data_IF_808004135209
#
_entry.id   IF_808004135209
#
_cell.length_a   1.000
_cell.length_b   1.000
_cell.length_c   1.000
_cell.angle_alpha   90.00
_cell.angle_beta   90.00
_cell.angle_gamma   90.00
#
_symmetry.space_group_name_H-M   'P 1'
#
loop_
_entity.id
_entity.type
_entity.pdbx_description
1 polymer ?
#
# COMPACT_ATOMS: atom_id res chain seq x y z
N UNK A 1 -13.06 -44.60 -50.47
CA UNK A 1 -12.95 -43.50 -51.23
C UNK A 1 -14.33 -43.27 -51.63
N UNK A 2 -15.18 -42.12 -51.32
CA UNK A 2 -16.72 -41.42 -52.03
C UNK A 2 -15.98 -40.09 -52.82
N UNK A 3 -16.80 -39.45 -53.79
CA UNK A 3 -16.28 -39.03 -54.48
C UNK A 3 -16.50 -37.23 -54.23
N UNK A 4 -15.57 -35.98 -54.76
CA UNK A 4 -15.40 -34.89 -54.53
C UNK A 4 -16.64 -34.29 -55.22
N UNK A 5 -17.76 -34.59 -55.45
CA UNK A 5 -18.66 -34.07 -56.40
C UNK A 5 -20.09 -33.29 -55.08
N UNK A 6 -19.65 -33.53 -53.57
CA UNK A 6 -21.05 -33.04 -53.01
C UNK A 6 -20.60 -31.46 -52.30
N UNK A 7 -19.81 -31.08 -52.58
CA UNK A 7 -19.39 -29.94 -51.61
C UNK A 7 -18.97 -28.74 -52.71
N UNK A 8 -19.79 -28.66 -53.60
CA UNK A 8 -19.81 -27.68 -54.83
C UNK A 8 -21.65 -26.55 -55.01
N UNK A 9 -22.85 -27.41 -53.87
CA UNK A 9 -23.93 -27.04 -53.84
C UNK A 9 -24.53 -26.34 -53.43
N UNK A 10 -23.93 -25.53 -52.41
CA UNK A 10 -24.74 -24.43 -51.61
C UNK A 10 -24.19 -23.12 -51.64
N UNK A 11 -23.67 -22.59 -52.68
CA UNK A 11 -23.17 -21.14 -52.78
C UNK A 11 -24.32 -20.20 -53.99
N UNK A 12 -25.67 -20.43 -54.25
CA UNK A 12 -26.49 -20.29 -55.05
C UNK A 12 -27.70 -20.13 -54.47
N UNK A 13 -28.27 -19.20 -53.48
CA UNK A 13 -29.13 -18.31 -53.24
C UNK A 13 -29.37 -18.05 -51.90
N UNK A 14 -30.09 -16.07 -51.90
CA UNK A 14 -30.32 -16.10 -50.71
C UNK A 14 -29.88 -14.76 -50.01
N UNK A 15 -30.25 -14.04 -49.87
CA UNK A 15 -30.14 -12.72 -48.60
C UNK A 15 -29.10 -11.69 -48.55
N UNK A 16 -28.68 -11.00 -49.37
CA UNK A 16 -28.65 -9.89 -48.68
C UNK A 16 -28.68 -8.89 -47.08
N UNK A 17 -28.07 -8.85 -46.21
CA UNK A 17 -28.72 -8.14 -44.85
C UNK A 17 -29.12 -9.29 -43.24
N UNK A 18 -28.17 -9.64 -43.17
CA UNK A 18 -27.56 -9.88 -41.75
C UNK A 18 -26.29 -10.27 -41.18
N UNK A 19 -25.50 -9.19 -41.23
CA UNK A 19 -24.04 -9.79 -40.56
C UNK A 19 -23.44 -8.28 -39.78
N UNK A 20 -24.23 -7.15 -39.73
CA UNK A 20 -23.48 -6.08 -38.69
C UNK A 20 -24.15 -6.15 -37.62
N UNK A 21 -25.52 -7.30 -37.18
CA UNK A 21 -26.23 -6.91 -36.00
C UNK A 21 -25.47 -8.02 -34.51
N UNK A 22 -25.12 -9.15 -35.30
CA UNK A 22 -24.66 -10.14 -34.54
C UNK A 22 -23.20 -10.11 -34.06
N UNK A 23 -22.79 -9.45 -34.49
CA UNK A 23 -21.02 -8.82 -33.64
C UNK A 23 -20.72 -8.10 -32.54
N UNK A 24 -22.22 -7.05 -32.42
CA UNK A 24 -22.30 -6.24 -31.61
C UNK A 24 -22.55 -6.81 -30.35
N UNK A 25 -23.81 -7.34 -30.09
CA UNK A 25 -24.12 -8.54 -29.35
C UNK A 25 -23.37 -9.11 -28.23
N UNK A 26 -21.85 -9.74 -28.96
CA UNK A 26 -21.19 -11.07 -28.42
C UNK A 26 -20.09 -10.11 -27.97
N UNK A 27 -19.77 -8.52 -28.31
CA UNK A 27 -18.90 -8.05 -27.75
C UNK A 27 -19.76 -7.54 -26.31
N UNK A 28 -20.82 -7.03 -26.49
CA UNK A 28 -21.08 -6.33 -25.35
C UNK A 28 -21.36 -7.81 -24.01
N UNK A 29 -21.72 -8.74 -23.99
CA UNK A 29 -21.76 -9.76 -23.44
C UNK A 29 -20.81 -10.38 -23.21
N UNK A 30 -19.12 -10.14 -23.69
CA UNK A 30 -17.61 -10.17 -23.18
C UNK A 30 -17.57 -9.18 -21.79
N UNK A 31 -18.19 -7.87 -22.15
CA UNK A 31 -17.80 -6.72 -21.15
C UNK A 31 -18.59 -7.12 -20.12
N UNK A 32 -20.09 -7.27 -20.19
CA UNK A 32 -20.98 -7.58 -19.09
C UNK A 32 -20.19 -8.85 -18.15
N UNK A 33 -19.64 -9.97 -18.47
CA UNK A 33 -19.15 -10.73 -17.59
C UNK A 33 -18.26 -10.32 -16.51
N UNK A 34 -17.10 -9.06 -16.83
CA UNK A 34 -16.38 -8.55 -15.98
C UNK A 34 -17.22 -7.93 -14.53
N UNK A 35 -18.30 -7.60 -14.82
CA UNK A 35 -18.88 -7.08 -13.56
C UNK A 35 -19.57 -8.13 -12.38
N UNK A 36 -18.96 -9.37 -12.27
CA UNK A 36 -19.25 -10.41 -11.40
C UNK A 36 -18.76 -9.82 -10.20
N UNK A 37 -19.27 -9.20 -9.15
CA UNK A 37 -19.12 -9.15 -8.24
C UNK A 37 -17.83 -9.59 -7.46
N UNK A 38 -17.14 -8.80 -7.35
CA UNK A 38 -15.66 -8.78 -6.47
C UNK A 38 -16.26 -8.40 -5.06
N UNK A 39 -16.41 -9.47 -4.29
CA UNK A 39 -16.20 -9.25 -3.33
C UNK A 39 -14.60 -8.50 -2.44
N UNK A 40 -14.82 -7.78 -2.46
CA UNK A 40 -13.87 -6.87 -1.78
C UNK A 40 -11.89 -7.27 -0.95
N UNK A 41 -11.51 -7.73 -1.83
CA UNK A 41 -10.19 -8.14 -1.24
C UNK A 41 -9.36 -7.17 -1.67
N UNK A 42 -9.62 -4.99 -1.40
CA UNK A 42 -9.05 -4.62 -2.33
C UNK A 42 -8.01 -4.55 -1.57
N UNK A 43 -7.03 -5.26 -0.65
CA UNK A 43 -5.52 -5.21 0.22
C UNK A 43 -5.15 -6.45 -0.13
N UNK A 44 -5.31 -7.40 -0.94
CA UNK A 44 -4.30 -8.47 -0.71
C UNK A 44 -3.26 -8.29 -1.77
N UNK A 45 -2.23 -8.69 -1.83
CA UNK A 45 -1.43 -9.10 -2.64
C UNK A 45 -1.97 -10.24 -3.72
N UNK A 46 -1.98 -9.44 -5.24
CA UNK A 46 -2.30 -10.60 -6.36
C UNK A 46 -1.49 -11.53 -6.83
N UNK A 47 -1.87 -12.83 -6.90
CA UNK A 47 -0.67 -13.62 -8.35
C UNK A 47 -0.53 -12.82 -9.62
N UNK A 48 0.92 -12.93 -10.20
CA UNK A 48 1.31 -12.06 -10.95
C UNK A 48 0.59 -10.18 -11.04
N UNK A 49 0.61 -9.75 -10.15
CA UNK A 49 0.38 -8.44 -9.88
C UNK A 49 1.96 -7.91 -9.95
N UNK A 50 2.26 -6.70 -10.80
CA UNK A 50 3.43 -5.95 -11.20
C UNK A 50 3.34 -4.79 -10.71
N UNK A 51 2.50 -4.26 -9.93
CA UNK A 51 1.55 -2.78 -9.65
C UNK A 51 2.06 -3.00 -8.04
N UNK A 52 1.76 -1.44 -7.03
CA UNK A 52 1.25 -1.43 -6.10
C UNK A 52 0.10 -2.13 -5.91
N UNK A 53 -0.16 -2.90 -4.13
CA UNK A 53 -1.64 -2.98 -3.94
C UNK A 53 -2.76 -1.86 -4.18
N UNK A 54 -4.07 -1.73 -4.61
CA UNK A 54 -4.80 -0.83 -4.54
C UNK A 54 -4.59 0.37 -3.49
N UNK A 55 -4.41 1.86 -3.56
CA UNK A 55 -3.96 2.23 -2.18
C UNK A 55 -5.74 2.95 -1.73
N UNK A 56 -5.16 2.94 -0.19
CA UNK A 56 -6.23 3.23 0.75
C UNK A 56 -6.18 4.06 1.53
N UNK A 57 -6.73 5.02 1.61
CA UNK A 57 -6.62 6.34 2.24
C UNK A 57 -5.66 7.46 1.67
N UNK A 58 -5.89 8.05 2.31
CA UNK A 58 -5.40 9.73 1.68
C UNK A 58 -3.52 9.66 1.06
N UNK A 59 -3.38 9.36 2.35
CA UNK A 59 -1.59 8.46 2.15
C UNK A 59 -1.22 7.99 0.96
N UNK A 60 -1.76 6.65 0.39
CA UNK A 60 -1.83 6.05 -0.11
C UNK A 60 -1.96 6.03 -1.24
N UNK A 61 -2.99 6.86 -1.61
CA UNK A 61 -3.43 7.82 -2.68
C UNK A 61 -2.38 8.53 -3.20
N UNK A 62 -1.95 9.30 -2.98
CA UNK A 62 -0.66 10.50 -2.85
C UNK A 62 0.21 9.97 -3.02
N UNK A 63 0.90 8.81 -2.25
CA UNK A 63 2.29 8.23 -2.64
C UNK A 63 2.00 7.19 -4.16
N UNK A 64 0.94 6.58 -4.43
CA UNK A 64 0.43 6.08 -5.65
C UNK A 64 0.77 6.76 -6.86
N UNK A 65 -0.05 8.29 -6.93
CA UNK A 65 0.56 9.21 -7.40
C UNK A 65 1.96 9.66 -8.06
N UNK A 66 3.00 9.72 -6.32
CA UNK A 66 3.83 10.20 -6.60
C UNK A 66 4.70 9.26 -7.58
N UNK A 67 4.58 8.15 -6.85
CA UNK A 67 4.84 6.82 -7.77
C UNK A 67 5.10 6.27 -9.18
N UNK A 68 3.35 6.90 -9.70
CA UNK A 68 3.07 6.89 -11.29
C UNK A 68 3.96 8.16 -11.90
N UNK A 69 4.30 9.31 -11.32
CA UNK A 69 4.90 10.62 -11.81
C UNK A 69 5.87 9.59 -11.71
N UNK A 70 6.89 8.94 -10.65
CA UNK A 70 8.97 9.05 -11.01
C UNK A 70 8.60 7.86 -11.47
N UNK A 71 7.97 6.86 -11.98
CA UNK A 71 7.92 6.11 -13.03
C UNK A 71 7.84 6.30 -14.16
N UNK A 72 7.10 6.93 -14.87
CA UNK A 72 6.83 7.89 -15.50
C UNK A 72 8.37 8.58 -15.98
N UNK A 73 8.95 9.38 -15.22
CA UNK A 73 10.25 10.11 -15.65
C UNK A 73 11.21 9.39 -15.85
N UNK A 74 11.19 8.09 -14.76
CA UNK A 74 12.65 7.39 -14.95
C UNK A 74 12.46 6.71 -16.39
N UNK A 75 11.39 5.86 -16.64
CA UNK A 75 11.09 5.11 -17.73
C UNK A 75 11.64 6.24 -18.88
N UNK A 76 10.77 7.43 -18.89
CA UNK A 76 11.38 8.61 -20.36
C UNK A 76 12.88 8.64 -20.33
N UNK A 77 13.78 9.20 -19.31
CA UNK A 77 15.31 8.93 -19.09
C UNK A 77 15.53 7.66 -19.31
N UNK A 78 14.72 6.20 -18.63
CA UNK A 78 15.83 4.98 -19.91
C UNK A 78 15.96 4.76 -21.07
N UNK A 79 14.49 4.99 -21.45
CA UNK A 79 14.29 5.14 -22.79
C UNK A 79 15.46 5.84 -23.95
N UNK A 80 15.58 7.48 -23.42
CA UNK A 80 16.57 8.44 -23.79
C UNK A 80 17.99 7.76 -23.95
N UNK A 81 18.30 7.19 -22.79
CA UNK A 81 19.26 6.59 -22.30
C UNK A 81 20.10 5.45 -23.31
N UNK A 82 19.00 4.32 -23.46
CA UNK A 82 18.99 3.43 -23.90
C UNK A 82 19.16 3.71 -25.50
N UNK A 83 18.14 4.81 -26.16
CA UNK A 83 17.68 5.04 -27.72
C UNK A 83 19.69 5.72 -27.87
N UNK A 84 19.91 6.41 -27.29
CA UNK A 84 21.48 7.21 -27.25
C UNK A 84 22.68 5.57 -27.21
N UNK A 85 22.04 4.76 -26.55
CA UNK A 85 23.34 3.82 -26.62
C UNK A 85 23.16 2.87 -27.30
N UNK A 86 21.84 2.60 -27.80
CA UNK A 86 21.55 2.13 -29.62
C UNK A 86 22.23 2.57 -30.85
N UNK A 87 21.63 4.06 -30.70
CA UNK A 87 22.30 4.89 -31.51
C UNK A 87 24.15 4.94 -31.86
N UNK A 88 24.80 4.76 -30.83
CA UNK A 88 26.09 5.20 -30.55
C UNK A 88 26.50 3.53 -30.86
N UNK A 89 26.14 2.25 -30.49
CA UNK A 89 26.19 1.02 -30.65
C UNK A 89 26.44 0.68 -32.28
N UNK A 90 24.52 1.37 -32.85
CA UNK A 90 25.11 1.42 -34.29
C UNK A 90 25.66 2.06 -35.01
N UNK A 91 25.70 3.53 -34.81
CA UNK A 91 26.37 4.41 -36.30
C UNK A 91 27.98 4.64 -35.89
N UNK A 92 28.55 4.30 -34.97
CA UNK A 92 29.55 4.78 -33.78
C UNK A 92 30.69 3.41 -34.33
N UNK A 93 29.70 1.91 -34.16
CA UNK A 93 31.07 0.92 -34.28
C UNK A 93 31.86 0.97 -35.37
N UNK A 94 32.88 0.23 -35.24
CA UNK A 94 34.25 0.27 -36.27
C UNK A 94 34.22 0.00 -37.62
N UNK A 95 33.24 -0.65 -38.29
CA UNK A 95 33.02 -0.86 -39.27
C UNK A 95 31.94 0.54 -40.13
N UNK A 96 31.51 1.02 -39.45
CA UNK A 96 30.32 2.34 -39.80
C UNK A 96 30.88 3.63 -39.88
N UNK A 97 32.22 3.59 -39.09
CA UNK A 97 32.94 4.55 -38.33
C UNK A 97 34.22 4.73 -38.01
N UNK A 98 34.85 4.60 -39.24
CA UNK A 98 36.78 3.84 -39.34
C UNK A 98 37.57 5.20 -38.86
N UNK A 99 37.12 6.43 -39.05
CA UNK A 99 38.02 7.36 -38.35
C UNK A 99 36.92 8.05 -37.29
N UNK A 100 37.14 8.34 -36.01
CA UNK A 100 36.73 8.44 -35.02
C UNK A 100 36.97 10.12 -35.11
N UNK A 101 35.80 11.03 -34.44
CA UNK A 101 36.13 12.38 -33.89
C UNK A 101 37.34 12.34 -32.97
N UNK A 102 38.00 13.60 -32.65
CA UNK A 102 38.60 13.90 -31.63
C UNK A 102 38.51 14.78 -30.62
N UNK A 103 36.84 14.77 -30.77
CA UNK A 103 36.41 16.64 -30.05
C UNK A 103 36.35 15.55 -28.76
N UNK A 104 36.92 16.45 -27.49
CA UNK A 104 37.07 15.99 -25.94
C UNK A 104 36.28 16.58 -25.22
N UNK A 105 35.35 17.70 -25.35
CA UNK A 105 34.62 18.54 -24.65
C UNK A 105 33.87 19.44 -25.38
N UNK A 106 32.46 19.49 -25.22
CA UNK A 106 31.47 20.92 -25.36
C UNK A 106 30.75 20.96 -24.37
N UNK A 107 31.51 22.69 -23.79
CA UNK A 107 30.67 23.90 -22.83
C UNK A 107 29.49 23.52 -22.74
N UNK A 108 28.42 24.18 -24.42
CA UNK A 108 27.06 23.80 -24.66
C UNK A 108 26.46 22.53 -24.25
N UNK A 109 27.04 21.71 -24.20
CA UNK A 109 26.46 20.01 -24.20
C UNK A 109 26.20 19.60 -22.75
N UNK A 110 27.60 20.17 -22.08
CA UNK A 110 27.80 20.22 -20.65
C UNK A 110 27.14 20.96 -19.83
N UNK A 111 26.47 22.05 -19.96
CA UNK A 111 25.89 22.72 -19.05
C UNK A 111 24.45 22.62 -19.29
N UNK A 112 23.84 21.72 -20.55
CA UNK A 112 22.64 21.22 -21.11
C UNK A 112 22.11 19.82 -20.09
N UNK A 113 22.93 18.77 -20.09
CA UNK A 113 22.83 17.45 -19.20
C UNK A 113 23.52 17.87 -17.43
N UNK A 114 23.74 19.11 -17.40
CA UNK A 114 23.75 19.80 -15.95
C UNK A 114 22.30 20.15 -15.34
N UNK A 115 21.74 21.40 -15.73
CA UNK A 115 20.63 21.70 -15.95
C UNK A 115 19.35 21.58 -15.97
N UNK A 116 19.39 20.27 -16.98
CA UNK A 116 18.21 19.46 -17.61
C UNK A 116 17.75 18.34 -15.64
N UNK A 117 19.13 17.74 -15.23
CA UNK A 117 18.85 16.66 -14.38
C UNK A 117 18.34 17.65 -13.63
N UNK A 118 18.67 18.67 -12.93
CA UNK A 118 18.31 19.60 -11.93
C UNK A 118 16.84 20.41 -11.81
N UNK A 119 16.43 20.70 -13.13
CA UNK A 119 15.10 20.96 -13.26
C UNK A 119 14.25 19.65 -12.86
N UNK A 120 14.69 18.68 -13.54
CA UNK A 120 13.78 17.43 -13.32
C UNK A 120 13.67 17.44 -11.68
N UNK A 121 14.46 17.48 -11.43
CA UNK A 121 14.81 17.11 -9.58
C UNK A 121 13.62 17.73 -8.85
N UNK A 122 13.87 19.27 -9.20
CA UNK A 122 12.97 20.29 -8.50
C UNK A 122 11.83 20.35 -9.07
N UNK A 123 11.58 19.53 -9.94
CA UNK A 123 9.97 19.03 -10.16
C UNK A 123 9.44 17.98 -9.85
N UNK A 124 10.01 16.95 -9.15
CA UNK A 124 9.82 15.61 -8.68
C UNK A 124 9.96 16.31 -7.19
N UNK A 125 10.53 16.99 -6.26
CA UNK A 125 10.86 17.26 -5.33
C UNK A 125 9.40 18.29 -4.67
N UNK A 126 8.79 19.24 -5.43
CA UNK A 126 7.70 20.00 -5.37
C UNK A 126 6.05 18.93 -4.76
N UNK A 127 5.86 17.82 -5.63
CA UNK A 127 4.82 16.80 -4.63
C UNK A 127 5.87 16.40 -3.26
N UNK A 128 7.00 15.92 -3.81
CA UNK A 128 7.47 15.02 -2.51
C UNK A 128 7.43 15.47 -1.29
N UNK A 129 7.52 16.85 -1.23
CA UNK A 129 7.70 17.21 -0.32
C UNK A 129 6.42 17.98 0.45
N UNK A 130 5.28 17.86 -0.39
CA UNK A 130 4.14 17.92 0.11
C UNK A 130 3.29 16.63 0.83
N UNK A 131 3.54 15.89 0.08
CA UNK A 131 3.26 14.38 0.82
C UNK A 131 4.16 14.47 2.04
N UNK A 132 5.45 14.37 2.02
CA UNK A 132 6.18 14.42 3.15
C UNK A 132 5.61 15.04 4.61
N UNK A 133 4.91 16.47 4.25
CA UNK A 133 4.53 17.03 5.19
C UNK A 133 3.14 16.95 5.53
N UNK A 134 2.73 16.32 4.97
CA UNK A 134 0.96 15.67 5.05
C UNK A 134 1.22 14.05 5.69
N UNK A 135 2.23 13.46 5.57
CA UNK A 135 2.41 12.25 6.30
C UNK A 135 3.21 12.56 8.13
N UNK A 136 3.59 13.74 7.94
CA UNK A 136 4.39 13.73 9.54
C UNK A 136 3.13 14.63 9.85
N UNK A 137 1.89 15.46 10.02
CA UNK A 137 0.79 15.72 10.27
C UNK A 137 0.11 15.16 11.64
N UNK A 138 0.68 14.24 12.96
CA UNK A 138 -0.07 13.37 13.41
C UNK A 138 -1.05 13.69 14.62
N UNK A 139 -1.50 15.19 14.20
CA UNK A 139 -2.05 15.80 15.32
C UNK A 139 -3.68 15.77 15.02
N UNK A 140 -4.66 15.69 13.85
CA UNK A 140 -5.50 15.53 13.71
C UNK A 140 -6.21 13.93 13.64
N UNK A 141 -6.21 13.81 14.61
CA UNK A 141 -6.82 11.54 14.73
C UNK A 141 -8.00 12.12 15.55
N UNK A 142 -8.95 10.85 15.07
CA UNK A 142 -10.20 10.75 15.89
C UNK A 142 -10.08 9.42 17.04
N UNK A 143 -9.12 8.81 16.98
CA UNK A 143 -8.39 7.72 17.96
C UNK A 143 -7.19 7.50 17.82
N UNK A 144 -6.76 6.90 18.85
CA UNK A 144 -5.15 6.63 18.92
C UNK A 144 -5.17 5.11 19.42
N UNK A 145 -4.19 4.25 18.59
CA UNK A 145 -3.95 2.80 19.20
C UNK A 145 -2.45 2.60 19.19
N UNK A 146 -1.92 1.80 19.91
CA UNK A 146 -0.50 1.82 20.41
C UNK A 146 -0.72 0.20 19.57
N UNK A 147 0.46 0.11 18.93
CA UNK A 147 1.30 -0.87 18.45
C UNK A 147 3.00 -1.33 18.96
N UNK A 148 2.50 -2.71 19.43
CA UNK A 148 4.04 -2.98 20.45
C UNK A 148 4.47 -3.67 19.18
N UNK A 149 5.61 -4.28 18.86
CA UNK A 149 5.99 -5.44 18.15
C UNK A 149 7.23 -6.25 19.08
N UNK A 150 6.37 -7.63 19.36
CA UNK A 150 7.60 -8.82 19.81
C UNK A 150 7.50 -9.83 19.16
N UNK A 151 8.48 -10.34 19.39
CA UNK A 151 8.66 -11.82 18.87
C UNK A 151 8.20 -12.68 19.16
N UNK A 152 7.40 -13.53 18.16
CA UNK A 152 7.00 -12.73 16.46
C UNK A 152 5.48 -12.74 16.65
N UNK A 153 5.19 -11.45 16.87
CA UNK A 153 3.93 -11.00 16.90
C UNK A 153 3.55 -9.66 17.30
N UNK A 154 2.41 -9.43 17.15
CA UNK A 154 2.02 -7.72 17.40
C UNK A 154 0.92 -7.59 18.63
N UNK A 155 1.03 -6.70 19.52
CA UNK A 155 0.19 -6.43 20.24
C UNK A 155 -0.33 -5.31 20.33
N UNK A 156 -1.95 -4.79 20.50
CA UNK A 156 -2.68 -3.66 19.89
C UNK A 156 -2.84 -3.27 21.49
N UNK A 157 -2.71 -2.18 21.89
CA UNK A 157 -3.83 -1.22 22.87
C UNK A 157 -4.22 -0.09 22.18
N UNK A 158 -5.76 -0.07 22.76
CA UNK A 158 -6.97 0.51 22.52
C UNK A 158 -6.84 1.37 23.90
N UNK A 159 -5.65 2.90 23.84
CA UNK A 159 -5.53 3.23 25.55
C UNK A 159 -6.92 4.02 25.80
N UNK A 160 -7.82 4.72 25.14
CA UNK A 160 -9.16 5.43 25.59
C UNK A 160 -10.06 4.80 25.92
N UNK A 161 -9.84 3.34 25.23
CA UNK A 161 -11.23 2.07 25.74
C UNK A 161 -10.30 1.11 26.71
N UNK A 162 -9.52 0.94 26.94
CA UNK A 162 -9.05 -0.14 28.04
C UNK A 162 -8.66 -1.67 27.42
N UNK A 163 -8.80 -1.66 26.12
CA UNK A 163 -8.68 -2.88 25.59
C UNK A 163 -7.24 -3.02 25.07
N UNK A 164 -6.45 -4.48 25.59
CA UNK A 164 -5.57 -4.84 24.75
C UNK A 164 -5.27 -5.82 24.79
N UNK A 165 -4.75 -6.72 23.54
CA UNK A 165 -4.54 -7.97 23.36
C UNK A 165 -3.17 -8.60 22.25
N UNK A 166 -2.65 -9.39 21.88
CA UNK A 166 -1.98 -10.00 21.25
C UNK A 166 -2.49 -10.32 20.58
N UNK A 167 -1.53 -10.46 19.31
CA UNK A 167 -2.49 -11.05 17.50
C UNK A 167 -1.13 -12.10 17.01
N UNK A 168 -1.65 -12.98 17.01
CA UNK A 168 -0.56 -14.06 16.26
C UNK A 168 -0.96 -14.64 15.34
N UNK A 169 -0.14 -14.83 14.34
CA UNK A 169 -0.47 -15.73 12.62
C UNK A 169 -1.13 -17.12 12.83
N UNK A 170 -2.09 -17.11 12.49
CA UNK A 170 -3.20 -18.35 11.92
C UNK A 170 -2.06 -19.18 11.54
N UNK A 171 -2.00 -20.43 11.93
CA UNK A 171 -1.39 -21.83 11.03
C UNK A 171 -1.66 -22.56 10.17
N UNK A 172 -0.98 -22.95 9.53
CA UNK A 172 -1.72 -23.71 7.79
C UNK A 172 -2.78 -24.45 8.57
N UNK A 173 -2.61 -25.48 9.62
CA UNK A 173 -3.45 -26.16 9.86
C UNK A 173 -4.98 -25.91 10.37
N UNK A 174 -5.16 -24.76 11.21
CA UNK A 174 -5.87 -24.21 11.03
C UNK A 174 -6.92 -23.18 10.56
N UNK A 175 -6.52 -22.65 9.78
CA UNK A 175 -6.63 -21.96 9.06
C UNK A 175 -8.13 -22.16 8.23
N UNK A 176 -9.30 -21.20 8.66
CA UNK A 176 -10.35 -21.32 8.05
C UNK A 176 -10.93 -21.01 6.81
N UNK A 177 -12.07 -21.36 5.87
CA UNK A 177 -12.73 -20.34 4.90
C UNK A 177 -12.17 -19.00 4.49
N UNK A 178 -11.50 -18.17 4.17
CA UNK A 178 -11.40 -17.05 3.65
C UNK A 178 -10.38 -16.52 4.22
N UNK A 179 -9.44 -17.15 5.45
CA UNK A 179 -8.18 -17.16 5.69
C UNK A 179 -7.01 -16.72 5.03
N UNK A 180 -6.37 -16.18 5.03
CA UNK A 180 -4.77 -16.23 3.98
C UNK A 180 -3.72 -17.04 4.64
N UNK A 181 -2.92 -17.75 3.90
CA UNK A 181 -1.51 -18.25 4.83
C UNK A 181 -0.76 -17.32 4.68
N UNK A 182 0.07 -17.11 6.19
CA UNK A 182 1.19 -16.24 6.46
C UNK A 182 0.64 -14.51 6.60
N UNK A 183 -1.16 -14.34 6.09
CA UNK A 183 -1.60 -12.96 6.93
C UNK A 183 -2.61 -13.03 7.38
N UNK A 184 -3.39 -14.12 7.24
CA UNK A 184 -4.63 -14.12 8.37
C UNK A 184 -3.78 -14.34 10.03
N UNK A 185 -4.47 -13.59 11.28
CA UNK A 185 -4.33 -13.30 12.41
C UNK A 185 -5.38 -14.28 13.36
N UNK A 186 -5.27 -14.33 14.52
CA UNK A 186 -6.28 -14.77 15.48
C UNK A 186 -7.21 -13.50 15.67
N UNK A 187 -6.29 -12.46 16.60
CA UNK A 187 -7.25 -10.88 16.29
C UNK A 187 -6.81 -9.79 15.70
N UNK A 188 -7.39 -9.65 15.29
CA UNK A 188 -7.14 -8.72 14.06
C UNK A 188 -7.42 -6.94 14.60
N UNK A 189 -6.53 -6.03 14.08
CA UNK A 189 -6.42 -4.53 14.64
C UNK A 189 -7.79 -4.09 13.75
N UNK A 190 -9.21 -3.96 14.87
CA UNK A 190 -10.32 -3.89 14.31
C UNK A 190 -10.15 -1.92 14.53
N UNK A 191 -11.01 -1.55 13.75
CA UNK A 191 -11.28 0.08 13.31
C UNK A 191 -12.01 0.64 12.72
N UNK A 192 -12.71 1.63 13.06
CA UNK A 192 -14.25 2.19 12.64
C UNK A 192 -13.56 2.64 11.18
N UNK A 193 -14.36 2.75 10.41
CA UNK A 193 -14.19 2.65 9.15
C UNK A 193 -14.59 4.40 9.18
N UNK A 194 -13.57 5.07 7.92
CA UNK A 194 -14.43 6.45 7.57
C UNK A 194 -13.75 7.63 9.27
N UNK A 195 -12.42 7.14 9.46
CA UNK A 195 -12.08 7.56 11.13
C UNK A 195 -10.19 7.31 10.51
N UNK A 196 -9.75 9.01 11.12
CA UNK A 196 -8.02 8.93 11.06
C UNK A 196 -7.97 8.52 12.30
N UNK A 197 -6.17 7.38 12.42
CA UNK A 197 -5.98 6.84 13.37
C UNK A 197 -4.62 7.37 13.26
N UNK A 198 -4.32 7.42 15.22
CA UNK A 198 -3.10 7.77 15.36
C UNK A 198 -2.56 6.21 15.61
N UNK A 199 -1.19 6.11 15.11
CA UNK A 199 -0.72 4.82 15.66
C UNK A 199 0.43 5.47 16.39
N UNK A 200 1.00 4.63 17.44
CA UNK A 200 1.73 4.66 18.15
C UNK A 200 2.68 3.42 18.59
N UNK A 201 3.69 3.58 17.60
CA UNK A 201 4.53 2.31 17.30
C UNK A 201 5.49 2.49 17.68
N UNK A 202 6.45 1.31 18.62
CA UNK A 202 7.16 0.36 19.43
C UNK A 202 7.82 -0.77 19.20
N UNK A 203 9.11 -1.02 20.43
CA UNK A 203 8.90 -2.26 20.15
C UNK A 203 9.62 -2.69 21.48
N UNK A 204 8.89 -4.17 21.89
CA UNK A 204 9.76 -4.61 23.14
C UNK A 204 10.99 -5.33 23.29
N UNK A 205 11.67 -5.94 22.49
CA UNK A 205 12.54 -6.65 22.28
C UNK A 205 13.81 -6.64 21.01
N UNK A 206 13.38 -6.82 19.57
CA UNK A 206 14.06 -5.95 18.96
C UNK A 206 13.91 -5.20 18.16
N UNK A 207 14.21 -4.79 17.01
CA UNK A 207 13.64 -3.94 15.71
C UNK A 207 12.53 -4.90 14.93
N UNK A 208 11.21 -4.40 14.61
CA UNK A 208 10.49 -4.70 13.98
C UNK A 208 10.66 -3.68 12.93
N UNK A 209 9.05 -4.02 11.72
CA UNK A 209 8.25 -2.32 11.26
C UNK A 209 6.97 -3.45 11.43
N UNK A 210 6.33 -2.25 11.14
CA UNK A 210 4.88 -2.27 11.30
C UNK A 210 4.61 -1.62 9.74
N UNK A 211 3.96 -2.81 8.90
CA UNK A 211 4.00 -2.30 7.36
C UNK A 211 2.65 -2.64 6.73
N UNK A 212 1.57 -2.08 6.53
CA UNK A 212 0.81 -2.01 5.75
C UNK A 212 0.42 -1.44 4.40
N UNK A 213 1.01 -2.21 3.51
CA UNK A 213 1.17 -1.67 1.86
C UNK A 213 -0.43 -0.86 1.59
N UNK A 214 -1.11 -1.24 1.32
CA UNK A 214 -2.60 -0.18 0.95
C UNK A 214 -2.93 1.00 1.95
N UNK A 215 -2.22 0.90 2.79
CA UNK A 215 -2.37 2.09 4.24
C UNK A 215 -1.13 2.81 3.77
N UNK A 216 -0.53 2.66 2.87
CA UNK A 216 1.16 3.32 2.57
C UNK A 216 1.57 3.49 3.93
N UNK A 217 1.71 2.91 4.90
CA UNK A 217 2.19 2.75 6.52
C UNK A 217 3.47 2.12 6.28
N UNK A 218 4.63 2.52 6.61
CA UNK A 218 5.64 2.13 7.10
C UNK A 218 6.27 2.24 8.57
N UNK A 219 6.43 2.07 9.31
CA UNK A 219 7.36 2.37 10.74
C UNK A 219 7.85 1.08 11.67
N UNK A 220 9.31 1.51 11.84
CA UNK A 220 10.14 0.71 12.81
C UNK A 220 9.30 1.01 13.91
N UNK A 221 9.22 -0.16 14.96
CA UNK A 221 9.11 -0.69 16.12
C UNK A 221 10.78 -0.49 16.95
N UNK A 222 10.88 0.32 17.32
CA UNK A 222 12.51 0.35 18.46
C UNK A 222 11.74 0.14 19.86
N UNK A 223 12.76 -0.36 20.51
CA UNK A 223 12.53 -0.62 22.23
C UNK A 223 13.30 1.01 22.71
N UNK A 224 12.54 1.53 23.49
CA UNK A 224 12.54 2.53 24.29
C UNK A 224 12.58 3.68 23.55
N UNK A 225 11.51 3.84 22.54
CA UNK A 225 11.36 4.55 21.53
C UNK A 225 9.69 4.61 21.04
N UNK A 226 8.58 5.64 21.22
CA UNK A 226 7.93 5.14 20.76
C UNK A 226 7.31 6.49 19.18
N UNK A 227 7.29 5.39 18.46
CA UNK A 227 6.94 6.64 16.35
C UNK A 227 5.86 7.16 16.63
N UNK A 228 5.62 8.28 16.39
CA UNK A 228 3.90 8.87 15.99
C UNK A 228 3.77 8.15 14.55
N UNK A 229 3.22 8.32 13.65
CA UNK A 229 2.40 8.17 12.89
C UNK A 229 0.94 8.21 12.77
N UNK A 230 0.02 8.42 11.63
CA UNK A 230 -1.12 7.94 11.63
C UNK A 230 -1.56 7.57 10.37
N UNK A 231 -2.73 6.70 9.79
CA UNK A 231 -3.38 6.47 8.96
C UNK A 231 -4.99 6.87 8.88
N UNK A 232 -5.49 7.01 8.02
CA UNK A 232 -6.53 7.30 7.36
C UNK A 232 -7.80 6.09 6.97
N UNK A 233 -8.75 5.44 7.29
CA UNK A 233 -9.58 4.47 7.07
C UNK A 233 -10.56 4.82 6.07
N UNK A 234 -10.52 4.51 4.38
CA UNK A 234 -11.50 4.80 3.93
C UNK A 234 -13.05 4.10 4.44
N UNK A 235 -14.14 4.88 3.73
CA UNK A 235 -15.53 4.78 4.25
C UNK A 235 -15.42 3.06 3.40
N UNK A 236 -16.04 1.95 3.92
CA UNK A 236 -16.32 0.87 3.47
C UNK A 236 -15.96 -0.25 4.59
N UNK A 237 -16.59 -1.27 4.93
CA UNK A 237 -16.13 -2.33 5.66
C UNK A 237 -15.03 -2.89 4.64
N UNK A 238 -13.79 -3.39 5.24
CA UNK A 238 -12.67 -4.00 4.59
C UNK A 238 -11.62 -4.43 5.48
N UNK A 239 -10.63 -5.44 4.77
CA UNK A 239 -9.14 -5.91 5.78
C UNK A 239 -7.92 -5.38 4.75
N UNK A 240 -7.54 -4.64 5.60
CA UNK A 240 -6.00 -4.76 5.04
C UNK A 240 -4.64 -5.35 5.52
N UNK A 241 -4.14 -6.35 4.94
CA UNK A 241 -2.97 -7.30 5.42
C UNK A 241 -1.57 -6.44 5.57
N UNK A 242 -0.45 -6.97 6.06
CA UNK A 242 1.00 -6.02 6.11
C UNK A 242 1.68 -7.25 6.62
N UNK A 243 2.80 -7.28 6.54
CA UNK A 243 3.84 -7.71 7.84
C UNK A 243 4.47 -7.20 8.19
N UNK A 244 5.60 -7.69 9.07
CA UNK A 244 6.86 -7.09 9.78
C UNK A 244 8.19 -6.81 8.68
N UNK A 245 8.31 -5.73 8.54
CA UNK A 245 9.27 -5.02 7.53
C UNK A 245 10.68 -4.96 8.02
N UNK A 246 11.07 -5.50 8.55
CA UNK A 246 12.14 -5.06 9.45
C UNK A 246 12.93 -6.89 9.88
N UNK A 247 13.78 -7.22 9.47
CA UNK A 247 14.39 -8.68 9.89
C UNK A 247 14.43 -8.55 11.99
N UNK A 248 14.24 -9.87 12.71
CA UNK A 248 13.88 -9.19 13.56
C UNK A 248 13.94 -10.81 14.30
N UNK A 249 14.32 -11.97 13.46
CA UNK A 249 14.86 -12.81 14.07
C UNK A 249 14.27 -14.59 13.08
N UNK A 250 14.32 -15.75 13.69
CA UNK A 250 13.77 -17.05 12.91
C UNK A 250 12.52 -16.93 12.20
N UNK A 251 11.62 -16.04 13.33
CA UNK A 251 10.10 -15.95 12.70
C UNK A 251 9.62 -14.73 12.10
N UNK A 252 10.90 -14.08 11.58
CA UNK A 252 10.52 -12.54 10.82
C UNK A 252 9.32 -13.02 9.72
N UNK A 253 9.55 -13.87 9.03
CA UNK A 253 7.87 -13.96 7.80
C UNK A 253 6.63 -14.18 8.89
N UNK A 254 6.75 -14.78 9.89
CA UNK A 254 5.60 -15.52 10.37
C UNK A 254 5.14 -14.66 11.56
N UNK A 255 4.98 -13.17 11.39
CA UNK A 255 4.12 -12.03 12.39
C UNK A 255 3.29 -11.12 11.33
N UNK A 256 2.43 -11.64 10.65
CA UNK A 256 1.55 -10.75 10.10
C UNK A 256 0.83 -9.69 10.65
N UNK A 257 0.18 -8.73 10.06
CA UNK A 257 -0.68 -7.61 10.56
C UNK A 257 -1.83 -7.72 9.63
N UNK A 258 -2.91 -7.89 10.15
CA UNK A 258 -3.69 -7.81 9.73
C UNK A 258 -5.12 -6.88 10.40
N UNK A 259 -5.72 -5.65 9.43
CA UNK A 259 -6.30 -4.63 10.26
C UNK A 259 -8.10 -4.85 9.41
N UNK A 260 -8.97 -4.52 10.41
CA UNK A 260 -10.23 -5.10 10.00
C UNK A 260 -11.22 -3.19 10.19
N UNK A 261 -11.25 -2.94 8.89
CA UNK A 261 -12.50 -1.97 9.14
C UNK A 261 -13.53 -2.20 8.85
N UNK A 262 -14.53 -1.60 10.10
CA UNK A 262 -15.51 -2.10 10.47
C UNK A 262 -16.66 -1.11 10.16
N UNK A 263 -18.00 -1.19 9.97
CA UNK A 263 -19.03 -0.02 9.57
C UNK A 263 -18.78 0.45 11.25
N UNK A 264 -19.47 1.93 11.57
CA UNK A 264 -19.18 2.75 13.10
C UNK A 264 -20.17 1.66 13.89
N UNK A 265 -21.15 1.25 13.80
CA UNK A 265 -21.95 0.67 14.22
C UNK A 265 -21.64 -0.82 14.76
N UNK A 266 -21.13 -1.64 13.86
CA UNK A 266 -20.17 -2.80 13.77
C UNK A 266 -19.23 -2.89 15.14
N UNK A 267 -18.38 -1.78 14.95
CA UNK A 267 -17.58 -1.53 15.50
C UNK A 267 -17.93 -1.39 16.67
N UNK A 268 -18.86 -0.53 17.33
CA UNK A 268 -19.54 -0.02 18.49
C UNK A 268 -19.69 -1.56 19.42
N UNK A 269 -20.11 -2.68 18.33
CA UNK A 269 -20.77 -3.69 18.80
C UNK A 269 -19.51 -4.67 19.26
N UNK A 270 -18.79 -4.44 18.32
CA UNK A 270 -17.51 -5.67 18.58
C UNK A 270 -16.94 -4.58 19.62
N UNK A 271 -16.15 -3.33 20.07
CA UNK A 271 -15.76 -2.39 20.96
C UNK A 271 -16.46 -2.86 22.24
N UNK A 272 -17.84 -3.17 22.37
CA UNK A 272 -18.30 -3.37 23.72
C UNK A 272 -18.05 -4.93 24.30
N UNK A 273 -17.57 -5.87 23.31
CA UNK A 273 -17.69 -7.66 23.47
C UNK A 273 -15.70 -7.46 23.61
N UNK A 274 -15.21 -6.80 23.04
CA UNK A 274 -13.70 -6.65 23.60
C UNK A 274 -13.44 -6.45 24.68
N UNK A 275 -14.09 -5.10 25.10
CA UNK A 275 -14.05 -4.77 26.29
C UNK A 275 -14.17 -5.68 28.29
N UNK A 276 -14.94 -6.81 27.51
CA UNK A 276 -15.22 -7.71 28.46
C UNK A 276 -14.28 -8.67 27.80
N UNK A 277 -13.54 -9.46 26.54
CA UNK A 277 -12.62 -10.37 26.65
C UNK A 277 -11.17 -9.54 26.48
N UNK A 278 -10.95 -8.88 26.41
CA UNK A 278 -9.43 -8.04 26.27
C UNK A 278 -9.46 -7.05 27.33
N UNK A 279 -9.90 -6.81 28.36
CA UNK A 279 -10.02 -6.19 29.53
C UNK A 279 -8.64 -5.91 29.76
N UNK A 280 -7.94 -4.65 29.83
CA UNK A 280 -6.70 -4.62 30.14
C UNK A 280 -6.71 -3.98 31.91
N UNK A 281 -5.87 -4.37 32.37
CA UNK A 281 -5.62 -4.61 34.48
C UNK A 281 -4.98 -3.10 34.37
N UNK A 282 -4.22 -2.51 33.68
CA UNK A 282 -3.14 -1.71 33.07
C UNK A 282 -3.94 -0.24 32.72
N UNK A 283 -5.30 -0.12 31.93
CA UNK A 283 -5.63 1.48 31.34
C UNK A 283 -6.39 2.27 32.08
N UNK A 284 -6.13 2.47 33.52
CA UNK A 284 -6.80 3.24 34.03
C UNK A 284 -5.03 4.23 34.42
N UNK A 285 -4.65 4.54 33.27
CA UNK A 285 -4.08 6.04 33.49
C UNK A 285 -5.23 6.91 34.22
N UNK A 286 -5.15 7.58 35.49
CA UNK A 286 -6.00 8.90 36.02
C UNK A 286 -6.30 9.79 34.77
N UNK A 287 -7.22 10.15 34.86
CA UNK A 287 -7.69 11.13 34.20
C UNK A 287 -7.20 12.64 34.47
N UNK A 288 -6.48 13.09 33.19
CA UNK A 288 -5.65 14.34 33.59
C UNK A 288 -6.45 15.18 33.73
N UNK A 289 -6.96 15.42 34.71
CA UNK A 289 -7.72 16.94 35.52
C UNK A 289 -7.18 17.96 34.68
N UNK A 290 -7.64 18.51 33.76
CA UNK A 290 -7.60 19.81 33.06
C UNK A 290 -6.43 20.61 33.90
N UNK A 291 -5.24 20.52 33.89
CA UNK A 291 -4.02 21.64 34.25
C UNK A 291 -3.93 22.61 33.40
N UNK A 292 -4.53 23.77 34.17
CA UNK A 292 -4.48 25.10 33.89
C UNK A 292 -2.71 25.27 34.25
N UNK A 293 -2.52 26.82 33.32
CA UNK A 293 -1.40 27.09 33.62
C UNK A 293 -0.77 27.70 34.55
N UNK A 294 -1.50 27.64 35.91
CA UNK A 294 -1.28 28.01 37.25
C UNK A 294 -0.77 26.86 38.25
N UNK A 295 -1.39 25.67 37.72
CA UNK A 295 -0.84 24.51 38.73
C UNK A 295 0.54 23.98 38.13
N UNK A 296 1.11 24.64 37.27
CA UNK A 296 2.81 23.83 37.39
C UNK A 296 4.00 24.17 37.87
N UNK A 297 3.41 25.95 38.22
CA UNK A 297 4.43 27.06 39.07
C UNK A 297 4.62 26.34 40.70
N UNK A 298 3.60 25.80 41.28
CA UNK A 298 3.67 25.24 42.61
C UNK A 298 4.33 23.86 42.59
N UNK A 299 4.15 22.91 42.14
CA UNK A 299 5.24 22.18 41.85
C UNK A 299 6.35 21.57 41.67
N UNK A 300 7.10 22.96 41.43
CA UNK A 300 8.62 22.65 41.30
C UNK A 300 8.75 23.74 42.38
N UNK A 301 8.27 24.37 43.56
CA UNK A 301 8.83 25.23 44.54
C UNK A 301 8.51 24.23 46.40
N UNK A 302 9.05 23.04 45.95
CA UNK A 302 8.80 22.05 47.01
C UNK A 302 10.02 21.03 47.18
#
# INVERSE_FOLDING_TARGET
>A
MPSLANILLDLKTGSRRTGVATITVALSSFIGFVFASNMAFAAVPQPWQMDLQPPAGSIAEMATDLHNLLLVVITAITLFVLGLLIYVGVKFRAAANPVPSRTSHNAVIEVLWTVIPVLILVGIAIPSFRLLYYMDRTNETDMVIKVTGNQWYWNYEYPDDGVAFDSYMVEEADLQPGQIRLLSVDNPMVVPENTRIKLLITGNDVMHSFFVPSLAVQIYAFIGRTNEAWIDVPTGANTYYGQCNQICGINHAYMPIEVKSLPKDEYAAWLANAKQEFASADAVAPAIENITPETTVLALAK
#
